data_IF_813932713523
#
_entry.id   IF_813932713523
#
_cell.length_a   1.000
_cell.length_b   1.000
_cell.length_c   1.000
_cell.angle_alpha   90.00
_cell.angle_beta   90.00
_cell.angle_gamma   90.00
#
_symmetry.space_group_name_H-M   'P 1'
#
loop_
_entity.id
_entity.type
_entity.pdbx_description
1 polymer ?
#
# COMPACT_ATOMS: atom_id res chain seq x y z
N UNK A 1 24.08 -29.25 8.18
CA UNK A 1 23.56 -28.64 7.60
C UNK A 1 23.18 -27.98 7.53
N UNK A 2 22.55 -26.81 7.02
CA UNK A 2 22.43 -26.07 7.18
C UNK A 2 21.76 -25.94 6.39
N UNK A 3 20.42 -25.59 7.12
CA UNK A 3 19.47 -24.99 6.27
C UNK A 3 19.82 -23.77 5.95
N UNK A 4 19.35 -23.77 4.60
CA UNK A 4 19.23 -22.45 3.80
C UNK A 4 18.16 -21.75 4.64
N UNK A 5 18.30 -20.63 5.62
CA UNK A 5 17.65 -19.70 5.66
C UNK A 5 17.31 -19.16 4.86
N UNK A 6 15.75 -18.95 4.95
CA UNK A 6 15.34 -17.76 4.20
C UNK A 6 15.10 -16.48 4.79
N UNK A 7 14.96 -15.71 3.87
CA UNK A 7 15.26 -14.53 4.20
C UNK A 7 14.14 -14.06 5.06
N UNK A 8 13.33 -13.65 6.00
CA UNK A 8 12.78 -12.83 7.20
C UNK A 8 12.19 -11.99 7.24
N UNK A 9 10.48 -12.04 6.71
CA UNK A 9 9.71 -10.82 6.47
C UNK A 9 9.16 -10.82 7.66
N UNK A 10 8.25 -9.84 7.99
CA UNK A 10 7.84 -9.81 9.16
C UNK A 10 7.17 -8.22 9.05
N UNK A 11 6.04 -8.07 10.25
CA UNK A 11 5.59 -6.95 9.70
C UNK A 11 5.16 -6.45 11.18
N UNK A 12 5.69 -5.10 11.29
CA UNK A 12 5.23 -4.29 12.22
C UNK A 12 4.90 -2.79 12.40
N UNK A 13 4.08 -1.97 13.34
CA UNK A 13 3.68 -1.24 12.94
C UNK A 13 4.62 -0.04 13.07
N UNK A 14 4.54 1.32 12.16
CA UNK A 14 5.22 1.95 11.84
C UNK A 14 6.11 3.48 12.97
N UNK A 15 6.47 3.75 13.37
CA UNK A 15 7.15 4.47 14.01
C UNK A 15 7.68 5.80 13.31
N UNK A 16 7.46 7.11 14.33
CA UNK A 16 7.88 8.11 13.60
C UNK A 16 9.10 8.25 12.65
N UNK A 17 10.19 7.26 13.73
CA UNK A 17 11.26 7.49 13.15
C UNK A 17 12.16 6.95 11.68
N UNK A 18 10.79 5.92 11.31
CA UNK A 18 10.79 5.40 10.06
C UNK A 18 10.78 6.29 8.73
N UNK A 19 10.00 6.96 9.45
CA UNK A 19 9.57 8.55 8.41
C UNK A 19 10.38 8.72 6.98
N UNK A 20 11.72 8.72 7.48
CA UNK A 20 13.12 9.04 6.60
C UNK A 20 13.00 7.94 5.28
N UNK A 21 13.25 6.87 5.69
CA UNK A 21 12.88 5.56 5.30
C UNK A 21 12.12 5.00 4.07
N UNK A 22 10.75 5.32 4.83
CA UNK A 22 9.66 5.33 3.74
C UNK A 22 9.63 6.28 2.97
N UNK A 23 10.00 7.46 3.06
CA UNK A 23 10.07 8.68 2.07
C UNK A 23 10.85 7.94 0.72
N UNK A 24 12.27 7.34 0.98
CA UNK A 24 13.09 6.58 0.29
C UNK A 24 11.93 5.87 -0.80
N UNK A 25 11.60 4.83 0.17
CA UNK A 25 10.83 3.42 -0.57
C UNK A 25 9.50 4.06 -1.24
N UNK A 26 9.15 5.36 -0.68
CA UNK A 26 7.60 5.55 -1.50
C UNK A 26 8.77 6.53 -2.77
N UNK A 27 9.60 7.14 -2.89
CA UNK A 27 9.82 7.71 -4.50
C UNK A 27 10.40 6.66 -5.43
N UNK A 28 11.31 5.79 -4.60
CA UNK A 28 11.97 4.35 -5.42
C UNK A 28 11.07 3.90 -5.97
N UNK A 29 9.67 3.12 -5.39
CA UNK A 29 8.88 2.44 -5.71
C UNK A 29 8.17 3.27 -6.85
N UNK A 30 7.81 4.30 -6.77
CA UNK A 30 7.49 5.52 -8.02
C UNK A 30 8.00 5.80 -9.33
N UNK A 31 9.38 5.88 -8.49
CA UNK A 31 10.52 6.18 -10.14
C UNK A 31 10.51 5.21 -10.77
N UNK A 32 10.62 4.10 -10.09
CA UNK A 32 11.42 2.28 -10.61
C UNK A 32 10.34 1.31 -11.03
N UNK A 33 8.84 1.53 -10.78
CA UNK A 33 8.00 0.65 -11.03
C UNK A 33 6.42 0.92 -11.43
N UNK A 34 6.44 1.98 -11.97
CA UNK A 34 5.54 2.94 -12.65
C UNK A 34 5.85 3.80 -13.80
N UNK A 35 6.98 3.26 -14.67
CA UNK A 35 7.59 3.82 -15.49
C UNK A 35 6.89 3.46 -16.87
N UNK A 36 6.38 2.71 -16.74
CA UNK A 36 5.41 1.69 -17.96
C UNK A 36 4.08 2.46 -18.24
N UNK A 37 3.25 3.36 -16.97
CA UNK A 37 1.87 3.70 -17.07
C UNK A 37 2.06 5.00 -16.84
N UNK A 38 3.23 6.02 -15.87
CA UNK A 38 3.41 7.34 -15.71
C UNK A 38 4.48 7.84 -16.50
N UNK A 39 4.33 9.13 -17.25
CA UNK A 39 5.42 9.57 -17.42
C UNK A 39 6.59 10.42 -16.50
N UNK A 40 7.42 10.93 -17.07
CA UNK A 40 9.30 10.88 -15.99
C UNK A 40 8.18 12.23 -15.18
N UNK A 41 7.45 13.50 -15.92
CA UNK A 41 6.71 14.49 -15.09
C UNK A 41 5.88 13.95 -14.34
N UNK A 42 4.83 13.10 -14.74
CA UNK A 42 3.43 12.35 -13.64
C UNK A 42 4.46 11.74 -12.34
N UNK A 43 5.63 11.33 -12.70
CA UNK A 43 5.93 10.47 -11.70
C UNK A 43 7.24 11.17 -11.02
N UNK A 44 7.63 12.29 -11.15
CA UNK A 44 8.07 13.64 -10.20
C UNK A 44 7.09 14.07 -9.74
N UNK A 45 6.00 14.56 -10.28
CA UNK A 45 4.89 15.34 -9.64
C UNK A 45 4.33 14.40 -8.33
N UNK A 46 4.18 12.79 -8.90
CA UNK A 46 3.77 12.21 -7.45
C UNK A 46 4.44 11.95 -6.24
N UNK A 47 5.90 11.40 -6.88
CA UNK A 47 6.96 11.77 -5.77
C UNK A 47 6.74 13.19 -5.10
N UNK A 48 6.53 14.11 -5.25
CA UNK A 48 6.70 15.09 -4.55
C UNK A 48 5.57 15.12 -3.35
N UNK A 49 4.77 14.37 -3.34
CA UNK A 49 4.20 14.06 -1.91
C UNK A 49 4.80 13.73 -0.92
N UNK A 50 6.14 12.85 -0.68
CA UNK A 50 6.97 12.93 0.42
C UNK A 50 8.06 14.32 0.62
N UNK A 51 7.76 15.33 -0.54
CA UNK A 51 9.14 16.07 -0.55
C UNK A 51 9.18 16.87 1.24
N UNK A 52 8.01 17.51 1.53
CA UNK A 52 8.05 17.72 3.26
C UNK A 52 8.19 16.54 3.81
N UNK A 53 9.41 15.89 4.38
CA UNK A 53 9.43 14.80 5.24
C UNK A 53 8.17 14.73 6.77
N UNK A 54 8.31 15.86 7.15
CA UNK A 54 7.12 16.18 8.49
C UNK A 54 5.82 15.94 7.80
N UNK A 55 5.61 16.22 6.76
CA UNK A 55 4.29 16.12 6.32
C UNK A 55 3.92 14.57 6.19
N UNK A 56 4.91 14.14 5.59
CA UNK A 56 4.53 12.84 5.18
C UNK A 56 4.73 11.84 6.46
N UNK A 57 5.09 12.17 7.46
CA UNK A 57 5.75 11.72 8.78
C UNK A 57 4.11 11.68 9.34
N UNK A 58 3.32 12.93 9.54
CA UNK A 58 2.07 12.95 9.84
C UNK A 58 0.89 12.40 9.49
N UNK A 59 0.95 11.57 7.73
CA UNK A 59 0.02 11.49 7.36
C UNK A 59 0.21 10.27 7.82
N UNK A 60 1.42 9.65 7.90
CA UNK A 60 1.65 8.26 7.94
C UNK A 60 0.85 7.80 9.51
N UNK A 61 1.31 8.63 10.48
CA UNK A 61 1.31 8.41 11.70
C UNK A 61 -0.27 8.48 12.26
N UNK A 62 -1.44 9.94 11.49
CA UNK A 62 -2.52 9.45 11.28
C UNK A 62 -2.90 8.52 10.33
N UNK A 63 -2.44 7.33 10.02
CA UNK A 63 -3.36 6.79 9.70
C UNK A 63 -2.69 5.16 10.45
N UNK A 64 -3.82 3.80 10.08
CA UNK A 64 -2.84 2.76 10.60
C UNK A 64 -2.13 1.95 9.71
N UNK A 65 -0.48 2.35 9.46
CA UNK A 65 0.44 2.17 8.92
C UNK A 65 1.18 1.08 9.37
N UNK A 66 1.39 0.41 8.31
CA UNK A 66 2.15 -1.24 8.89
C UNK A 66 3.59 -1.14 7.65
N UNK A 67 4.77 -1.62 8.47
CA UNK A 67 5.96 -1.63 7.73
C UNK A 67 6.81 -2.76 7.64
N UNK A 68 6.84 -3.34 6.25
CA UNK A 68 7.20 -4.50 6.22
C UNK A 68 8.63 -4.77 6.02
N UNK A 69 9.72 -5.63 6.85
CA UNK A 69 10.65 -5.44 7.06
C UNK A 69 11.15 -6.61 6.37
N UNK A 70 12.37 -7.17 5.78
CA UNK A 70 13.49 -7.88 5.48
C UNK A 70 14.34 -7.97 6.52
N UNK A 71 14.62 -9.59 7.06
CA UNK A 71 15.83 -9.19 7.95
C UNK A 71 15.75 -8.04 9.40
N UNK A 72 14.45 -7.57 9.43
CA UNK A 72 14.52 -6.23 10.56
C UNK A 72 14.50 -4.79 9.43
N UNK A 73 14.81 -5.18 8.33
CA UNK A 73 15.28 -3.56 7.68
C UNK A 73 13.68 -3.37 6.40
N UNK A 74 13.18 -1.83 6.57
CA UNK A 74 11.95 -1.80 5.92
C UNK A 74 12.11 -1.86 4.66
N UNK A 75 11.39 -3.02 4.03
CA UNK A 75 11.17 -2.86 1.98
C UNK A 75 10.16 -2.54 1.69
N UNK A 76 8.43 -2.16 2.54
CA UNK A 76 7.88 -1.68 1.78
C UNK A 76 6.68 -1.55 3.17
N UNK A 77 5.33 -0.65 2.92
CA UNK A 77 4.94 0.35 3.93
C UNK A 77 3.18 0.03 2.93
N UNK A 78 2.22 -0.10 4.04
CA UNK A 78 0.72 0.06 3.46
C UNK A 78 -0.16 0.78 4.80
N UNK A 79 -1.05 1.40 4.27
CA UNK A 79 -1.97 2.08 5.44
C UNK A 79 -3.52 2.02 5.35
N UNK A 80 -3.93 1.78 5.89
CA UNK A 80 -5.29 1.97 6.49
C UNK A 80 -5.87 3.94 6.32
N UNK A 81 -6.25 4.14 5.65
CA UNK A 81 -6.66 5.39 5.29
C UNK A 81 -8.30 5.59 6.24
N UNK A 82 -9.15 5.96 7.44
CA UNK A 82 -9.97 5.64 8.21
C UNK A 82 -10.12 4.31 8.36
N UNK A 83 -11.58 3.44 8.22
CA UNK A 83 -11.72 2.65 8.37
C UNK A 83 -11.79 1.40 7.05
N UNK A 84 -11.70 1.74 6.11
CA UNK A 84 -12.20 1.22 5.15
C UNK A 84 -11.33 1.64 3.50
N UNK A 85 -10.91 2.09 3.36
CA UNK A 85 -9.77 2.43 2.60
C UNK A 85 -8.00 2.21 2.60
N UNK A 86 -7.45 1.43 1.54
CA UNK A 86 -6.24 1.51 1.83
C UNK A 86 -5.58 2.66 1.28
N UNK A 87 -4.82 3.99 1.74
CA UNK A 87 -4.19 4.86 1.79
C UNK A 87 -2.98 4.52 0.56
N UNK A 88 -2.10 4.32 1.11
CA UNK A 88 -0.89 3.98 0.40
C UNK A 88 -0.54 2.29 0.38
N UNK A 89 0.39 1.93 -0.80
CA UNK A 89 0.93 0.79 -0.81
C UNK A 89 2.07 0.66 -1.68
N UNK A 90 3.26 0.30 -0.71
CA UNK A 90 4.89 0.44 -2.05
C UNK A 90 5.77 -0.15 -0.87
N UNK A 91 6.31 -0.54 -2.29
CA UNK A 91 7.09 -2.17 -1.79
C UNK A 91 8.94 -1.07 -2.73
N UNK A 92 9.72 -1.69 -1.63
CA UNK A 92 11.22 -1.12 -2.49
C UNK A 92 11.83 -2.08 -3.84
N UNK A 93 11.88 -1.52 -4.96
CA UNK A 93 11.84 -1.81 -5.65
C UNK A 93 12.98 -3.65 -6.05
N UNK A 94 13.88 -3.55 -5.16
CA UNK A 94 14.48 -4.37 -5.00
C UNK A 94 13.92 -5.54 -4.82
N UNK A 95 12.68 -5.62 -3.86
CA UNK A 95 11.94 -7.05 -3.72
C UNK A 95 10.56 -6.72 -4.36
N UNK A 96 10.40 -6.05 -4.98
CA UNK A 96 9.39 -6.36 -6.02
C UNK A 96 8.96 -7.53 -6.47
N UNK A 97 7.79 -8.29 -6.63
CA UNK A 97 7.31 -9.44 -6.82
C UNK A 97 8.38 -10.51 -5.86
N UNK A 98 8.03 -10.20 -4.61
CA UNK A 98 8.64 -11.30 -3.83
C UNK A 98 7.10 -11.47 -2.61
N UNK A 99 6.30 -11.06 -2.61
CA UNK A 99 5.31 -11.29 -2.35
C UNK A 99 5.01 -10.10 -0.74
N UNK A 100 5.75 -9.25 -0.62
CA UNK A 100 5.81 -7.80 0.02
C UNK A 100 4.46 -7.30 -0.17
N UNK A 101 4.08 -6.87 -1.63
CA UNK A 101 2.87 -6.27 -1.33
C UNK A 101 1.41 -7.59 -0.81
N UNK A 102 1.79 -8.42 -1.23
CA UNK A 102 0.42 -9.18 -0.90
C UNK A 102 0.36 -9.54 0.94
N UNK A 103 1.41 -9.57 1.13
CA UNK A 103 1.70 -9.37 3.06
C UNK A 103 1.07 -8.69 3.48
N UNK A 104 1.33 -7.08 3.30
CA UNK A 104 0.95 -6.47 3.69
C UNK A 104 -0.61 -5.88 3.20
N UNK A 105 -1.10 -6.50 2.14
CA UNK A 105 -2.09 -6.20 1.78
C UNK A 105 -3.29 -7.31 2.83
N UNK A 106 -3.05 -8.53 2.99
CA UNK A 106 -3.47 -9.44 3.89
C UNK A 106 -3.51 -8.75 5.24
N UNK A 107 -2.53 -8.17 5.42
CA UNK A 107 -2.83 -7.76 6.85
C UNK A 107 -3.32 -7.17 6.80
N UNK A 108 -4.01 -5.65 6.45
CA UNK A 108 -5.06 -4.37 6.17
C UNK A 108 -6.43 -4.97 5.81
N UNK A 109 -6.29 -6.47 4.90
CA UNK A 109 -7.79 -7.01 4.99
C UNK A 109 -7.95 -7.72 6.28
N UNK A 110 -7.13 -8.19 7.05
CA UNK A 110 -7.44 -8.90 8.28
C UNK A 110 -7.63 -8.10 9.43
N UNK A 111 -7.08 -6.74 9.17
CA UNK A 111 -7.27 -5.99 10.60
C UNK A 111 -8.84 -4.84 9.85
N UNK A 112 -8.89 -4.74 8.76
CA UNK A 112 -9.95 -4.12 8.61
C UNK A 112 -11.61 -5.24 8.89
N UNK A 113 -11.69 -6.32 8.35
CA UNK A 113 -12.19 -7.55 8.74
C UNK A 113 -12.87 -7.42 10.22
N UNK A 114 -11.41 -7.47 10.84
CA UNK A 114 -11.83 -7.39 11.92
C UNK A 114 -12.53 -6.11 13.13
N UNK A 115 -12.31 -5.47 12.48
CA UNK A 115 -13.04 -3.92 12.77
C UNK A 115 -14.79 -3.59 12.35
N UNK A 116 -14.91 -4.71 11.43
CA UNK A 116 -15.93 -5.02 10.84
C UNK A 116 -16.71 -4.49 9.96
N UNK A 117 -15.59 -3.93 8.82
CA UNK A 117 -15.32 -3.39 7.51
C UNK A 117 -15.82 -4.51 6.75
N UNK A 118 -17.36 -4.00 6.04
CA UNK A 118 -17.58 -5.45 4.86
C UNK A 118 -16.77 -5.19 3.37
N UNK A 119 -16.70 -4.05 3.23
CA UNK A 119 -16.02 -3.58 1.87
C UNK A 119 -14.82 -2.70 2.11
N UNK A 120 -13.55 -3.17 1.16
CA UNK A 120 -12.38 -2.22 1.58
C UNK A 120 -11.95 -1.77 -0.15
N UNK A 121 -11.66 -0.20 0.34
CA UNK A 121 -11.50 0.73 -0.94
C UNK A 121 -10.12 0.17 -1.31
N UNK A 122 -9.98 0.84 -3.19
CA UNK A 122 -8.24 1.38 -2.95
C UNK A 122 -8.41 2.19 -3.84
N UNK A 123 -8.31 3.21 -4.02
CA UNK A 123 -7.77 4.29 -5.75
C UNK A 123 -6.26 3.78 -6.13
N UNK A 124 -6.52 2.56 -7.05
CA UNK A 124 -5.42 2.17 -7.17
C UNK A 124 -4.34 3.12 -8.67
N UNK A 125 -3.31 2.69 -8.68
CA UNK A 125 -2.50 3.56 -9.79
C UNK A 125 -2.69 2.56 -10.88
N UNK A 126 -2.24 2.67 -12.33
CA UNK A 126 -2.56 1.86 -13.40
C UNK A 126 -1.62 0.97 -13.06
N UNK A 127 0.03 1.27 -12.10
CA UNK A 127 0.64 0.28 -12.38
C UNK A 127 0.06 -1.15 -11.14
N UNK A 128 -0.44 -0.07 -10.29
CA UNK A 128 -1.32 -1.52 -9.16
C UNK A 128 -2.30 -2.13 -9.49
N UNK A 129 -2.86 -1.47 -10.37
CA UNK A 129 -4.46 -2.46 -10.47
C UNK A 129 -4.18 -3.91 -10.60
N UNK A 130 -3.41 -4.11 -11.40
CA UNK A 130 -3.76 -5.55 -11.79
C UNK A 130 -3.22 -6.35 -11.12
N UNK A 131 -2.67 -5.41 -10.10
CA UNK A 131 -2.15 -6.88 -8.19
C UNK A 131 -3.35 -6.58 -7.70
N UNK A 132 -4.10 -5.60 -7.97
CA UNK A 132 -5.67 -5.78 -6.59
C UNK A 132 -6.63 -6.41 -7.32
N UNK A 133 -6.60 -6.35 -9.03
CA UNK A 133 -7.26 -7.18 -9.55
C UNK A 133 -7.26 -8.58 -8.84
N UNK A 134 -6.15 -9.39 -8.83
CA UNK A 134 -5.23 -10.36 -8.62
C UNK A 134 -5.88 -11.07 -7.79
N UNK A 135 -6.44 -10.19 -6.77
CA UNK A 135 -6.61 -10.62 -5.14
C UNK A 135 -8.12 -10.21 -5.15
N UNK A 136 -9.32 -9.65 -5.93
CA UNK A 136 -10.40 -9.88 -5.75
C UNK A 136 -10.56 -8.33 -6.05
N UNK A 137 -10.06 -7.67 -6.17
CA UNK A 137 -10.85 -5.78 -6.12
C UNK A 137 -11.32 -5.70 -7.48
N UNK A 138 -12.32 -5.37 -7.41
CA UNK A 138 -13.54 -4.84 -8.77
C UNK A 138 -13.02 -3.30 -8.89
N UNK A 139 -13.09 -3.07 -10.08
CA UNK A 139 -12.65 -1.71 -10.21
C UNK A 139 -14.42 -0.68 -10.67
N UNK A 140 -14.38 0.06 -9.64
CA UNK A 140 -15.98 1.15 -10.01
C UNK A 140 -15.59 1.99 -10.39
N UNK A 141 -14.41 2.95 -10.61
CA UNK A 141 -14.58 4.21 -11.24
C UNK A 141 -13.34 4.29 -11.75
N UNK A 142 -13.24 5.23 -12.81
CA UNK A 142 -11.32 6.24 -13.30
C UNK A 142 -11.65 7.20 -13.10
N UNK A 143 -10.59 7.60 -12.33
CA UNK A 143 -10.29 9.00 -11.82
C UNK A 143 -9.26 9.36 -12.54
N UNK A 144 -9.21 10.43 -12.42
CA UNK A 144 -8.10 11.56 -12.79
C UNK A 144 -7.69 12.36 -12.04
N UNK A 145 -6.94 12.84 -11.42
CA UNK A 145 -6.29 13.91 -9.89
C UNK A 145 -5.16 14.79 -10.67
N UNK A 146 -5.23 15.62 -9.93
CA UNK A 146 -4.74 16.94 -9.66
C UNK A 146 -3.49 16.80 -9.15
N UNK A 147 -2.21 16.71 -9.62
CA UNK A 147 -0.71 16.56 -8.18
C UNK A 147 -0.04 17.51 -9.15
N UNK A 148 0.27 18.08 -8.49
CA UNK A 148 1.71 19.07 -8.63
C UNK A 148 1.31 19.52 -9.94
N UNK A 149 1.09 19.94 -10.45
CA UNK A 149 0.91 20.58 -11.74
C UNK A 149 0.78 19.56 -13.10
N UNK A 150 0.51 17.93 -11.96
CA UNK A 150 -0.03 16.98 -13.47
C UNK A 150 -0.92 16.37 -13.02
N UNK A 151 -1.75 15.52 -14.13
CA UNK A 151 -2.92 14.95 -13.86
C UNK A 151 -2.52 13.62 -14.33
N UNK A 152 -3.00 12.57 -13.13
CA UNK A 152 -2.70 11.19 -12.96
C UNK A 152 -3.80 10.78 -13.05
N UNK A 153 -3.77 9.42 -14.11
CA UNK A 153 -5.31 8.86 -13.38
C UNK A 153 -5.08 7.33 -12.64
N UNK A 154 -6.17 6.86 -12.13
CA UNK A 154 -6.06 6.19 -11.31
C UNK A 154 -7.25 5.09 -10.99
N UNK A 155 -7.55 4.20 -11.08
CA UNK A 155 -8.80 3.38 -10.78
C UNK A 155 -9.02 3.10 -8.88
N UNK A 156 -10.76 3.64 -8.94
CA UNK A 156 -11.18 3.01 -7.60
C UNK A 156 -11.59 1.76 -7.72
N UNK A 157 -11.37 0.36 -6.60
CA UNK A 157 -11.68 -0.53 -6.54
C UNK A 157 -12.24 -0.68 -5.25
N UNK A 158 -12.97 -1.63 -5.31
CA UNK A 158 -13.28 -2.45 -4.36
C UNK A 158 -13.39 -3.91 -4.02
N UNK A 159 -13.43 -4.48 -2.89
CA UNK A 159 -13.33 -5.97 -2.52
C UNK A 159 -14.09 -6.38 -1.26
N UNK A 160 -14.87 -7.16 -1.78
CA UNK A 160 -15.90 -7.31 -0.35
C UNK A 160 -15.34 -8.37 0.81
N UNK A 161 -15.20 -8.23 2.20
CA UNK A 161 -14.26 -8.81 2.78
C UNK A 161 -15.24 -9.98 3.22
N UNK A 162 -14.06 -11.28 3.48
CA UNK A 162 -15.26 -12.15 4.42
C UNK A 162 -15.80 -11.86 5.18
N UNK A 163 -16.91 -12.37 4.98
CA UNK A 163 -18.09 -11.76 5.64
C UNK A 163 -17.78 -12.20 7.16
N UNK A 164 -18.21 -11.72 8.14
CA UNK A 164 -17.63 -11.69 9.68
C UNK A 164 -18.78 -12.82 10.07
N UNK A 165 -19.38 -13.07 9.07
CA UNK A 165 -20.65 -13.86 9.23
C UNK A 165 -20.97 -14.67 10.34
N UNK A 166 -19.90 -15.22 9.99
CA UNK A 166 -19.74 -16.37 10.81
C UNK A 166 -20.93 -16.35 11.91
N UNK A 167 -20.48 -15.07 12.33
CA UNK A 167 -20.86 -15.30 13.05
C UNK A 167 -22.20 -15.42 13.71
N UNK A 168 -22.60 -14.68 12.73
CA UNK A 168 -23.79 -14.44 12.86
C UNK A 168 -24.48 -15.44 12.88
N UNK A 169 -23.87 -16.36 12.12
CA UNK A 169 -24.87 -17.02 11.62
C UNK A 169 -25.44 -17.57 12.75
N UNK A 170 -24.70 -17.53 13.11
CA UNK A 170 -24.90 -18.41 14.62
C UNK A 170 -26.32 -18.13 14.26
N UNK A 171 -26.54 -17.51 14.57
CA UNK A 171 -27.67 -17.31 15.26
C UNK A 171 -28.80 -18.15 15.50
#
# INVERSE_FOLDING_TARGET
>A
MSATAHPKLALRPFLAEDTALLREIFRDSIEELTGDDYSEAQREAWASVADDEKAFGKDLAGQLTLIATLEGSPVGFASLEGKDKIGMLYVHPAVAGQGVGRMLVDALEKLAGGRGVAKLKVDASDSARGFFEKRGYVAQQRNSISLAGEWLANTTLLKQLAAQKSVEGSA
#
